data_IF_527698740668
#
_entry.id   IF_527698740668
#
_cell.length_a   1.000
_cell.length_b   1.000
_cell.length_c   1.000
_cell.angle_alpha   90.00
_cell.angle_beta   90.00
_cell.angle_gamma   90.00
#
_symmetry.space_group_name_H-M   'P 1'
#
loop_
_entity.id
_entity.type
_entity.pdbx_description
1 polymer ?
#
# COMPACT_ATOMS: atom_id res chain seq x y z
N UNK A 1 -10.60 -3.50 11.70
CA UNK A 1 -10.25 -3.56 9.79
C UNK A 1 -8.63 -3.98 9.91
N UNK A 2 -8.06 -4.48 9.10
CA UNK A 2 -6.99 -5.09 8.39
C UNK A 2 -6.68 -4.47 7.43
N UNK A 3 -6.08 -4.09 6.90
CA UNK A 3 -5.72 -2.97 6.09
C UNK A 3 -4.34 -3.41 5.04
N UNK A 4 -3.77 -3.84 3.58
CA UNK A 4 -3.11 -3.48 3.47
C UNK A 4 -3.19 -2.55 1.71
N UNK A 5 -2.05 -1.75 1.81
CA UNK A 5 -1.92 -1.15 0.78
C UNK A 5 -0.29 -1.31 0.48
N UNK A 6 -0.70 -1.55 -0.99
CA UNK A 6 0.49 -1.24 -1.70
C UNK A 6 0.61 -0.02 -2.71
N UNK A 7 2.07 0.04 -2.26
CA UNK A 7 2.00 1.51 -3.16
C UNK A 7 3.09 0.89 -3.95
N UNK A 8 3.86 2.17 -5.33
CA UNK A 8 5.24 1.77 -6.21
C UNK A 8 5.93 1.57 -5.17
N UNK A 9 7.00 2.88 -4.89
CA UNK A 9 8.43 2.50 -4.48
C UNK A 9 8.58 3.34 -3.32
N UNK A 10 9.43 2.41 -2.39
CA UNK A 10 9.91 3.82 -1.30
C UNK A 10 10.71 4.79 -1.50
N UNK A 11 10.73 5.94 -0.66
CA UNK A 11 12.14 6.46 -0.47
C UNK A 11 12.95 5.92 0.51
N UNK A 12 13.83 6.18 0.31
CA UNK A 12 14.94 6.27 1.10
C UNK A 12 15.48 7.63 1.95
N UNK A 13 14.55 7.52 2.78
CA UNK A 13 14.82 9.18 2.99
C UNK A 13 15.94 9.33 3.75
N UNK A 14 16.78 10.20 3.45
CA UNK A 14 18.28 10.52 4.03
C UNK A 14 18.86 9.09 3.72
N UNK A 15 18.71 8.06 3.49
CA UNK A 15 19.62 6.86 3.69
C UNK A 15 18.98 6.54 5.15
N UNK A 16 18.44 6.41 5.39
CA UNK A 16 17.99 5.78 6.86
C UNK A 16 17.72 4.55 6.55
N UNK A 17 17.04 4.25 5.70
CA UNK A 17 16.87 2.71 5.30
C UNK A 17 18.10 1.99 5.08
N UNK A 18 19.04 2.25 4.08
CA UNK A 18 19.83 2.27 3.94
C UNK A 18 21.39 2.10 4.49
N UNK A 19 21.16 3.19 5.64
CA UNK A 19 22.27 3.21 6.84
C UNK A 19 21.93 2.30 7.57
N UNK A 20 20.65 1.80 7.70
CA UNK A 20 20.74 0.48 8.75
C UNK A 20 20.59 -0.82 7.99
N UNK A 21 21.69 -0.85 7.12
CA UNK A 21 21.85 -2.16 6.29
C UNK A 21 21.21 -2.65 5.64
N UNK A 22 19.91 -2.21 4.96
CA UNK A 22 18.88 -2.68 3.91
C UNK A 22 19.27 -2.30 2.63
N UNK A 23 19.68 -3.22 1.81
CA UNK A 23 19.88 -2.74 0.48
C UNK A 23 18.34 -2.85 -0.15
N UNK A 24 17.20 -3.12 0.55
CA UNK A 24 15.84 -3.45 -0.35
C UNK A 24 14.88 -2.59 0.17
N UNK A 25 13.84 -2.53 0.01
CA UNK A 25 12.51 -1.84 0.44
C UNK A 25 12.07 -2.85 1.64
N UNK A 26 12.02 -2.60 2.94
CA UNK A 26 11.12 -3.67 3.57
C UNK A 26 10.22 -4.45 2.79
N UNK A 27 9.87 -5.92 3.53
CA UNK A 27 8.79 -6.45 2.41
C UNK A 27 6.96 -5.88 2.59
N UNK A 28 6.92 -5.38 4.32
CA UNK A 28 6.39 -4.55 4.45
C UNK A 28 6.37 -3.57 5.92
N UNK A 29 5.97 -2.39 5.69
CA UNK A 29 6.29 -1.71 7.01
C UNK A 29 4.99 -1.12 7.33
N UNK A 30 4.90 0.07 8.52
CA UNK A 30 4.10 0.67 9.54
C UNK A 30 4.04 2.31 8.58
N UNK A 31 3.60 2.52 7.99
CA UNK A 31 3.87 3.78 7.16
C UNK A 31 3.07 5.21 8.54
N UNK A 32 3.80 6.13 8.03
CA UNK A 32 3.83 7.33 9.36
C UNK A 32 3.01 7.97 9.04
N UNK A 33 2.35 7.88 9.87
CA UNK A 33 0.67 9.01 10.09
C UNK A 33 0.83 9.84 9.28
N UNK A 34 1.98 10.68 9.91
CA UNK A 34 2.17 12.19 9.39
C UNK A 34 2.92 12.42 8.24
N UNK A 35 3.44 11.68 7.57
CA UNK A 35 3.71 11.76 6.55
C UNK A 35 3.02 12.10 5.30
N UNK A 36 3.18 12.58 4.21
CA UNK A 36 2.29 12.64 2.85
C UNK A 36 1.10 11.30 2.67
N UNK A 37 1.76 10.77 2.00
CA UNK A 37 0.59 9.13 1.81
C UNK A 37 0.39 8.80 3.49
N UNK A 38 0.99 8.50 4.05
CA UNK A 38 0.15 8.33 5.46
C UNK A 38 -0.99 9.06 6.02
N UNK A 39 -1.23 10.18 5.70
CA UNK A 39 -1.96 10.99 6.14
C UNK A 39 -3.31 11.01 5.14
N UNK A 40 -3.52 10.64 3.95
CA UNK A 40 -4.27 10.12 3.12
C UNK A 40 -4.77 9.04 3.58
N UNK A 41 -3.83 8.27 3.47
CA UNK A 41 -4.49 6.58 3.89
C UNK A 41 -4.68 6.48 5.46
N UNK A 42 -4.33 6.85 5.95
CA UNK A 42 -5.65 7.16 7.38
C UNK A 42 -6.65 7.96 7.16
N UNK A 43 -6.70 9.06 6.45
CA UNK A 43 -7.86 9.86 6.19
C UNK A 43 -9.27 8.53 5.66
N UNK A 44 -8.46 7.46 4.54
CA UNK A 44 -9.42 6.59 3.58
C UNK A 44 -9.95 5.64 4.82
N UNK A 45 -9.30 4.86 5.86
CA UNK A 45 -9.32 3.80 6.01
C UNK A 45 -9.83 3.97 7.27
N UNK A 46 -9.36 5.14 8.36
CA UNK A 46 -9.76 4.90 9.66
C UNK A 46 -8.54 5.53 10.61
N UNK A 47 -8.61 6.16 11.87
CA UNK A 47 -7.61 6.29 12.68
C UNK A 47 -7.57 4.61 13.19
N UNK A 48 -8.53 4.03 13.65
CA UNK A 48 -8.39 2.89 14.39
C UNK A 48 -7.75 1.49 13.28
N UNK A 49 -7.64 1.67 11.95
CA UNK A 49 -7.38 0.80 11.20
C UNK A 49 -5.50 0.14 11.47
N UNK A 50 -5.57 -1.31 11.22
CA UNK A 50 -4.43 -1.36 11.70
C UNK A 50 -4.32 -1.56 10.37
N UNK A 51 -3.19 -0.96 9.44
CA UNK A 51 -2.65 -0.94 8.53
C UNK A 51 -1.35 -1.09 8.32
N UNK A 52 -0.78 -1.83 7.08
CA UNK A 52 0.53 -2.45 6.84
C UNK A 52 0.17 -1.84 5.26
N UNK A 53 1.66 -1.75 4.85
CA UNK A 53 1.88 -0.92 3.58
C UNK A 53 2.70 -1.91 2.97
N UNK A 54 2.94 -2.62 1.76
CA UNK A 54 4.15 -3.56 0.72
C UNK A 54 4.44 -2.48 -0.28
N UNK A 55 5.33 -2.34 -1.23
CA UNK A 55 5.48 -1.71 -2.51
C UNK A 55 5.55 -3.12 -3.33
N UNK A 56 5.54 -2.25 -4.67
CA UNK A 56 6.00 -3.09 -5.60
C UNK A 56 7.11 -3.10 -6.35
N UNK A 57 7.84 -2.44 -5.78
CA UNK A 57 9.33 -2.38 -6.01
C UNK A 57 10.13 -2.84 -4.70
N UNK A 58 11.12 -3.73 -5.33
CA UNK A 58 11.67 -4.29 -4.61
C UNK A 58 13.08 -3.31 -3.93
N UNK A 59 13.28 -2.22 -5.05
CA UNK A 59 14.48 -1.33 -4.69
C UNK A 59 13.84 -0.01 -3.73
N UNK A 60 15.06 0.87 -2.90
CA UNK A 60 14.98 2.19 -2.61
C UNK A 60 15.01 2.73 -3.40
N UNK A 61 14.23 3.71 -3.54
CA UNK A 61 14.77 5.40 -4.72
C UNK A 61 15.13 5.91 -4.21
N UNK A 62 16.14 6.74 -4.71
CA UNK A 62 17.40 7.72 -3.61
C UNK A 62 16.82 9.09 -3.84
N UNK A 63 15.21 9.18 -4.67
CA UNK A 63 14.70 10.63 -4.68
C UNK A 63 13.30 10.21 -5.13
N UNK A 64 12.46 11.43 -5.40
CA UNK A 64 11.02 11.84 -5.68
C UNK A 64 10.90 11.12 -7.18
N UNK A 65 11.59 11.30 -8.00
CA UNK A 65 12.16 11.14 -9.02
C UNK A 65 12.31 9.66 -9.41
N UNK A 66 12.75 9.18 -8.68
CA UNK A 66 13.79 7.90 -8.76
C UNK A 66 12.16 6.73 -8.64
N UNK A 67 11.99 6.07 -9.99
CA UNK A 67 11.27 5.11 -9.73
C UNK A 67 11.98 3.37 -9.23
N UNK A 68 11.82 2.97 -8.60
CA UNK A 68 12.49 1.44 -8.82
C UNK A 68 11.45 0.85 -9.85
N UNK A 69 12.07 -0.49 -10.46
CA UNK A 69 11.49 -1.36 -10.75
C UNK A 69 10.58 -2.23 -10.30
N UNK A 70 9.00 -1.93 -10.58
CA UNK A 70 8.25 -3.07 -9.86
C UNK A 70 8.16 -4.65 -10.24
N UNK A 71 8.42 -5.37 -9.44
CA UNK A 71 8.67 -6.71 -8.91
C UNK A 71 7.25 -7.56 -8.95
N UNK A 72 6.45 -8.17 -10.14
CA UNK A 72 5.82 -9.02 -9.80
C UNK A 72 5.83 -10.12 -8.57
N UNK A 73 6.85 -10.61 -8.43
CA UNK A 73 7.17 -11.86 -8.02
C UNK A 73 7.26 -11.37 -6.77
N UNK A 74 8.45 -10.19 -6.17
CA UNK A 74 8.65 -9.55 -5.06
C UNK A 74 6.93 -9.12 -4.41
N UNK A 75 6.43 -8.70 -5.16
CA UNK A 75 5.05 -8.59 -4.61
C UNK A 75 3.83 -9.54 -4.57
N UNK A 76 3.86 -10.64 -5.05
CA UNK A 76 3.31 -12.08 -4.83
C UNK A 76 3.83 -12.37 -3.61
N UNK A 77 4.72 -12.49 -3.26
CA UNK A 77 5.70 -12.86 -2.16
C UNK A 77 5.43 -11.86 -0.92
N UNK A 78 5.36 -11.21 -0.58
CA UNK A 78 4.87 -10.26 0.53
C UNK A 78 3.47 -10.12 0.65
N UNK A 79 2.59 -10.00 -0.78
CA UNK A 79 0.89 -10.42 -0.46
C UNK A 79 1.13 -11.91 0.31
N UNK A 80 1.63 -12.95 0.06
CA UNK A 80 1.24 -14.25 0.70
C UNK A 80 2.24 -14.16 2.43
N UNK A 81 2.95 -13.38 2.32
CA UNK A 81 3.28 -13.32 4.32
C UNK A 81 2.09 -12.87 4.34
N UNK A 82 1.92 -11.22 4.22
CA UNK A 82 1.00 -10.57 4.95
C UNK A 82 -0.53 -11.23 5.16
N UNK A 83 -0.67 -12.47 3.77
CA UNK A 83 -1.99 -13.14 4.14
C UNK A 83 -1.66 -14.48 5.35
N UNK A 84 -0.56 -14.36 5.56
CA UNK A 84 -0.29 -15.57 6.45
C UNK A 84 -0.51 -15.21 7.82
N UNK A 85 0.15 -13.68 7.78
CA UNK A 85 -0.10 -12.55 9.05
C UNK A 85 -1.19 -12.53 9.84
N UNK A 86 -1.36 -13.12 11.28
CA UNK A 86 -2.49 -12.24 11.60
C UNK A 86 -4.26 -12.73 11.10
N UNK A 87 -4.00 -14.10 10.14
CA UNK A 87 -5.14 -14.34 9.52
C UNK A 87 -5.45 -13.73 8.38
N UNK A 88 -4.58 -13.11 7.72
CA UNK A 88 -5.26 -12.66 6.58
C UNK A 88 -5.08 -11.01 6.85
N UNK A 89 -6.10 -10.32 5.72
CA UNK A 89 -5.95 -9.04 5.63
C UNK A 89 -7.76 -8.33 5.10
N UNK A 90 -8.58 -7.74 5.11
CA UNK A 90 -9.95 -7.43 5.24
C UNK A 90 -9.80 -6.50 3.82
N UNK A 91 -8.98 -5.62 3.44
CA UNK A 91 -9.04 -5.06 2.45
C UNK A 91 -7.19 -4.91 1.60
N UNK A 92 -7.55 -4.85 0.19
CA UNK A 92 -6.56 -4.90 -0.41
C UNK A 92 -6.47 -3.25 -0.86
N UNK A 93 -5.89 -2.29 -0.81
CA UNK A 93 -5.64 -1.03 -1.51
C UNK A 93 -4.66 -0.73 -2.65
N UNK A 94 -4.61 -0.71 -3.80
CA UNK A 94 -3.93 -0.85 -4.66
C UNK A 94 -3.86 0.45 -4.98
N UNK A 95 -2.65 0.99 -4.79
CA UNK A 95 -2.43 2.16 -4.84
C UNK A 95 -1.69 2.83 -6.32
N UNK A 96 -2.52 3.55 -7.14
CA UNK A 96 -1.69 4.27 -8.45
C UNK A 96 -1.48 3.06 -9.54
N UNK A 97 -1.23 3.53 -10.66
CA UNK A 97 -1.03 2.66 -11.77
C UNK A 97 -0.12 1.59 -11.82
N UNK A 98 1.00 2.36 -11.29
CA UNK A 98 2.28 0.92 -11.60
C UNK A 98 1.82 -0.19 -10.57
N UNK A 99 1.60 0.61 -9.27
CA UNK A 99 1.35 -1.06 -8.52
C UNK A 99 -0.14 -1.45 -8.90
N UNK A 100 -0.98 -1.28 -9.55
CA UNK A 100 -2.12 -1.37 -10.30
C UNK A 100 -1.97 -2.87 -11.24
N UNK A 101 -0.94 -1.99 -12.27
CA UNK A 101 -0.56 -2.96 -12.99
C UNK A 101 0.66 -4.63 -12.95
N UNK A 102 1.73 -4.31 -11.56
CA UNK A 102 2.37 -4.54 -11.49
C UNK A 102 1.30 -5.69 -10.57
N UNK A 103 0.36 -5.10 -9.72
CA UNK A 103 -0.63 -6.46 -8.81
C UNK A 103 -1.59 -7.13 -10.08
N UNK A 104 -1.48 -6.92 -11.27
CA UNK A 104 -2.22 -7.78 -12.29
C UNK A 104 -1.64 -8.77 -12.69
N UNK A 105 -0.14 -8.49 -12.77
CA UNK A 105 0.91 -9.20 -13.28
C UNK A 105 1.78 -10.05 -12.20
N UNK A 106 1.21 -10.34 -10.81
CA UNK A 106 1.67 -10.75 -9.53
C UNK A 106 1.27 -12.12 -9.53
N UNK A 107 -0.17 -12.70 -10.17
CA UNK A 107 -1.06 -13.98 -10.18
C UNK A 107 -1.23 -14.26 -8.43
N UNK A 108 -0.92 -13.26 -7.41
CA UNK A 108 -1.24 -13.76 -6.12
C UNK A 108 -2.53 -14.11 -6.01
N UNK A 109 -2.71 -15.01 -5.30
CA UNK A 109 -4.24 -15.47 -5.52
C UNK A 109 -4.48 -15.52 -3.58
N UNK A 110 -5.41 -14.73 -2.99
CA UNK A 110 -5.36 -14.56 -1.63
C UNK A 110 -6.42 -15.86 -0.95
N UNK A 111 -5.65 -16.09 0.10
CA UNK A 111 -6.13 -16.95 1.41
C UNK A 111 -7.43 -17.08 1.69
N UNK A 112 -7.31 -15.77 2.08
CA UNK A 112 -8.99 -15.05 2.47
C UNK A 112 -9.12 -14.24 1.46
N UNK A 113 -10.61 -14.01 1.56
CA UNK A 113 -11.22 -13.21 0.35
C UNK A 113 -11.41 -11.68 0.77
N UNK A 114 -10.07 -11.17 0.67
CA UNK A 114 -9.95 -9.57 1.07
C UNK A 114 -10.83 -9.06 -0.38
N UNK A 115 -11.13 -7.71 -0.07
CA UNK A 115 -11.70 -6.99 -0.65
C UNK A 115 -10.55 -5.91 -1.45
N UNK A 116 -10.52 -6.26 -3.05
CA UNK A 116 -9.39 -5.65 -3.39
C UNK A 116 -10.19 -4.32 -4.11
N UNK A 117 -9.36 -3.18 -3.68
CA UNK A 117 -9.73 -1.49 -4.01
C UNK A 117 -8.82 -1.02 -4.81
N UNK A 118 -9.14 -0.78 -6.24
CA UNK A 118 -8.07 0.30 -6.76
C UNK A 118 -8.38 1.59 -6.88
N UNK A 119 -6.84 2.43 -6.27
CA UNK A 119 -7.34 4.22 -5.65
C UNK A 119 -6.01 5.12 -6.28
N UNK A 120 -6.17 6.14 -7.07
CA UNK A 120 -4.97 6.82 -7.06
C UNK A 120 -4.00 7.02 -6.14
N UNK A 121 -2.67 6.91 -6.59
CA UNK A 121 -1.22 6.92 -5.62
C UNK A 121 -2.10 8.04 -4.18
N UNK A 122 -1.45 8.13 -3.61
CA UNK A 122 -2.03 8.61 -1.80
C UNK A 122 -1.80 9.97 -2.34
N UNK A 123 0.02 9.86 -3.26
CA UNK A 123 0.43 11.26 -3.04
C UNK A 123 0.31 12.16 -4.63
N UNK A 124 -0.96 11.70 -5.20
CA UNK A 124 -1.39 12.08 -6.75
C UNK A 124 -1.85 13.65 -6.17
N UNK A 125 -1.52 14.62 -5.89
CA UNK A 125 -2.45 16.23 -5.67
C UNK A 125 -3.68 16.22 -6.41
N UNK A 126 -3.58 15.93 -7.75
CA UNK A 126 -4.24 16.32 -9.01
C UNK A 126 -5.37 15.05 -8.81
N UNK A 127 -5.63 14.23 -8.10
CA UNK A 127 -6.76 13.32 -7.84
C UNK A 127 -7.65 13.45 -6.60
N UNK A 128 -7.15 14.14 -5.39
CA UNK A 128 -7.46 14.32 -4.43
C UNK A 128 -8.42 15.96 -4.20
N UNK A 129 -9.51 15.29 -3.66
CA UNK A 129 -10.43 16.48 -3.11
C UNK A 129 -11.34 16.05 -2.14
N UNK A 130 -12.48 16.89 -1.20
CA UNK A 130 -12.97 16.35 -0.35
C UNK A 130 -14.12 15.64 -0.83
N UNK A 131 -14.45 15.35 -2.05
CA UNK A 131 -16.15 14.46 -2.32
C UNK A 131 -15.00 13.60 -2.37
N UNK A 132 -13.92 13.08 -3.51
CA UNK A 132 -13.49 11.90 -3.90
C UNK A 132 -13.02 11.23 -3.00
N UNK A 133 -12.34 11.78 -1.68
CA UNK A 133 -11.66 11.35 -0.18
C UNK A 133 -13.23 10.38 0.17
N UNK A 134 -14.54 11.67 0.27
CA UNK A 134 -15.65 10.87 1.44
C UNK A 134 -16.16 9.66 0.61
N UNK A 135 -16.06 9.69 -1.17
CA UNK A 135 -16.58 8.70 -1.55
C UNK A 135 -15.58 7.24 -1.20
N UNK A 136 -14.36 7.59 -1.46
CA UNK A 136 -13.74 6.27 -1.12
C UNK A 136 -13.70 5.98 0.39
N UNK A 137 -13.44 7.08 1.00
CA UNK A 137 -13.70 6.45 2.83
C UNK A 137 -14.49 5.87 2.66
N UNK A 138 -15.58 6.03 2.26
CA UNK A 138 -17.22 5.11 2.79
C UNK A 138 -17.19 4.21 1.71
N UNK A 139 -16.72 3.63 0.73
CA UNK A 139 -16.26 2.25 -0.35
C UNK A 139 -15.20 1.84 0.91
N UNK A 140 -14.40 2.02 1.83
CA UNK A 140 -13.59 1.72 2.45
C UNK A 140 -14.47 0.69 3.27
N UNK A 141 -15.47 1.36 3.92
CA UNK A 141 -16.02 1.61 5.67
C UNK A 141 -17.11 0.68 5.42
N UNK A 142 -17.70 1.08 4.26
CA UNK A 142 -18.87 -0.17 4.15
C UNK A 142 -18.53 -1.43 3.83
N UNK A 143 -17.39 -2.02 3.28
CA UNK A 143 -17.20 -3.21 3.24
C UNK A 143 -16.51 -3.62 4.89
N UNK A 144 -16.56 -2.86 5.85
CA UNK A 144 -16.10 -3.21 7.13
C UNK A 144 -17.96 -3.80 7.57
N UNK A 145 -18.54 -2.64 7.41
CA UNK A 145 -19.74 -2.48 7.90
C UNK A 145 -20.85 -3.41 7.70
N UNK A 146 -20.69 -4.27 6.61
CA UNK A 146 -21.40 -5.11 5.75
C UNK A 146 -21.26 -6.51 5.94
N UNK A 147 -20.11 -7.15 6.90
CA UNK A 147 -19.24 -8.25 7.35
C UNK A 147 -19.86 -8.69 8.27
#
# INVERSE_FOLDING_TARGET
MRVVAILETMWDWRGQTSEAGYREAPRYFRINPKNYSGRRLYKLVGPDARLLVTNACRELATSAKGHGKPDPIWLAENLQKLDTLDSGFDVLLVCGKVAQKCYQECAYRALVRARVIEIPHPAARGHWNAKTIAETAEQIQSIVSGS
#
